data_IF_151680652025
#
_entry.id   IF_151680652025
#
_cell.length_a   1.000
_cell.length_b   1.000
_cell.length_c   1.000
_cell.angle_alpha   90.00
_cell.angle_beta   90.00
_cell.angle_gamma   90.00
#
_symmetry.space_group_name_H-M   'P 1'
#
loop_
_entity.id
_entity.type
_entity.pdbx_description
1 polymer ?
#
# COMPACT_ATOMS: atom_id res chain seq x y z
N UNK A 1 19.98 13.10 7.68
CA UNK A 1 19.75 13.58 6.53
C UNK A 1 18.08 13.68 6.73
N UNK A 2 17.61 11.89 7.23
CA UNK A 2 16.39 12.23 7.25
C UNK A 2 15.84 12.51 8.62
N UNK A 3 16.17 12.58 9.89
CA UNK A 3 15.75 13.33 10.49
C UNK A 3 15.67 15.32 10.40
N UNK A 4 16.04 15.55 9.62
CA UNK A 4 16.32 16.84 8.75
C UNK A 4 14.50 17.47 8.22
N UNK A 5 14.66 15.70 7.35
CA UNK A 5 13.17 16.29 6.90
C UNK A 5 12.08 15.63 7.77
N UNK A 6 12.03 15.05 8.92
CA UNK A 6 11.06 14.72 9.51
C UNK A 6 10.58 15.80 10.78
N UNK A 7 11.38 16.57 11.28
CA UNK A 7 11.79 17.22 12.16
C UNK A 7 10.50 18.47 12.18
N UNK A 8 10.54 18.88 10.41
CA UNK A 8 9.92 19.99 10.59
C UNK A 8 7.99 19.46 10.14
N UNK A 9 8.12 18.19 10.11
CA UNK A 9 6.93 17.15 9.83
C UNK A 9 6.28 17.11 11.26
N UNK A 10 7.11 16.40 11.42
CA UNK A 10 6.42 15.90 13.36
C UNK A 10 6.32 17.26 14.24
N UNK A 11 7.04 18.27 13.81
CA UNK A 11 6.87 19.97 14.50
C UNK A 11 5.29 20.22 14.70
N UNK A 12 5.03 20.09 13.31
CA UNK A 12 3.51 20.86 12.14
C UNK A 12 2.90 19.84 12.98
N UNK A 13 2.70 18.59 12.65
CA UNK A 13 2.19 17.39 13.10
C UNK A 13 1.38 17.35 15.03
N UNK A 14 2.61 17.72 15.73
CA UNK A 14 2.48 17.96 17.48
C UNK A 14 1.41 19.37 17.49
N UNK A 15 1.59 20.51 16.43
CA UNK A 15 1.36 21.60 17.20
C UNK A 15 -0.14 21.48 16.56
N UNK A 16 -0.36 20.60 15.44
CA UNK A 16 -2.14 20.54 15.08
C UNK A 16 -2.46 19.23 16.00
N UNK A 17 -1.75 18.65 16.87
CA UNK A 17 -2.36 17.42 17.31
C UNK A 17 -2.57 15.94 17.03
N UNK A 18 -1.84 16.21 15.37
CA UNK A 18 -1.84 15.00 15.03
C UNK A 18 -1.09 13.80 15.20
N UNK A 19 -1.53 12.42 15.09
CA UNK A 19 -0.17 11.20 15.55
C UNK A 19 0.30 11.83 14.61
N UNK A 20 1.89 11.67 15.09
CA UNK A 20 3.22 11.97 14.44
C UNK A 20 3.68 11.29 13.18
N UNK A 21 3.45 9.72 13.33
CA UNK A 21 3.28 8.76 12.45
C UNK A 21 2.71 8.69 11.11
N UNK A 22 1.29 8.85 11.54
CA UNK A 22 0.24 9.01 10.88
C UNK A 22 0.29 10.00 9.95
N UNK A 23 0.58 10.92 10.18
CA UNK A 23 0.78 12.35 9.35
C UNK A 23 2.19 12.13 8.20
N UNK A 24 3.16 11.52 9.10
CA UNK A 24 4.29 11.25 8.00
C UNK A 24 3.78 10.38 6.84
N UNK A 25 3.04 9.66 7.27
CA UNK A 25 2.10 8.78 6.37
C UNK A 25 1.69 9.20 4.94
N UNK A 26 0.55 10.53 5.70
CA UNK A 26 -0.11 10.96 4.76
C UNK A 26 0.64 12.21 3.63
N UNK A 27 1.82 12.61 4.42
CA UNK A 27 2.87 13.60 3.75
C UNK A 27 3.50 12.63 2.81
N UNK A 28 3.60 11.51 2.93
CA UNK A 28 4.87 10.74 2.10
C UNK A 28 3.93 10.48 0.88
N UNK A 29 2.49 9.94 0.96
CA UNK A 29 1.48 9.67 -0.34
C UNK A 29 0.80 11.04 -0.77
N UNK A 30 0.59 12.26 -0.25
CA UNK A 30 0.67 13.37 -1.21
C UNK A 30 2.23 13.99 -1.74
N UNK A 31 3.58 13.41 -1.29
CA UNK A 31 4.61 13.58 -2.09
C UNK A 31 4.83 12.89 -3.45
N UNK A 32 4.39 11.42 -2.91
CA UNK A 32 4.08 10.76 -4.07
C UNK A 32 3.12 11.07 -5.48
N UNK A 33 2.03 11.96 -4.92
CA UNK A 33 1.11 12.15 -6.24
C UNK A 33 2.12 13.23 -6.82
N UNK A 34 2.86 14.22 -6.10
CA UNK A 34 3.47 15.43 -6.40
C UNK A 34 4.67 14.56 -7.68
N UNK A 35 5.40 13.79 -7.17
CA UNK A 35 6.52 12.86 -7.39
C UNK A 35 5.97 12.36 -8.99
N UNK A 36 5.06 11.63 -8.89
CA UNK A 36 4.56 10.81 -9.76
C UNK A 36 4.74 11.15 -11.57
N UNK A 37 4.82 12.36 -12.05
CA UNK A 37 4.72 13.07 -13.38
C UNK A 37 6.48 12.68 -13.63
N UNK A 38 6.90 12.41 -12.89
CA UNK A 38 8.50 12.23 -13.11
C UNK A 38 9.10 11.07 -13.19
N UNK A 39 7.83 10.13 -13.49
CA UNK A 39 8.26 8.70 -14.23
C UNK A 39 7.98 8.33 -15.46
N UNK A 40 7.38 9.60 -16.30
CA UNK A 40 7.43 9.64 -17.37
C UNK A 40 8.46 10.02 -18.06
N UNK A 41 9.38 10.72 -17.58
CA UNK A 41 10.90 11.28 -17.90
C UNK A 41 11.85 9.61 -17.69
N UNK A 42 11.05 8.49 -17.09
CA UNK A 42 12.53 7.54 -17.43
C UNK A 42 11.91 6.87 -18.81
N UNK A 43 13.67 7.02 -19.52
CA UNK A 43 13.03 6.34 -20.99
C UNK A 43 12.71 4.68 -21.13
N UNK A 44 13.23 4.05 -20.26
CA UNK A 44 13.46 2.65 -20.29
C UNK A 44 12.17 1.80 -19.70
N UNK A 45 11.75 0.47 -19.30
CA UNK A 45 11.33 0.15 -18.51
C UNK A 45 12.07 -0.22 -17.19
N UNK A 46 13.61 -0.53 -17.70
CA UNK A 46 14.29 -0.46 -16.07
C UNK A 46 14.48 0.81 -15.58
N UNK A 47 14.67 1.96 -16.12
CA UNK A 47 14.69 3.21 -15.62
C UNK A 47 13.48 3.03 -14.77
N UNK A 48 11.96 3.17 -14.67
CA UNK A 48 11.14 3.35 -14.45
C UNK A 48 10.80 2.36 -13.02
N UNK A 49 11.38 0.84 -13.35
CA UNK A 49 11.50 0.38 -12.05
C UNK A 49 12.29 0.38 -11.46
N UNK A 50 13.72 0.75 -11.37
CA UNK A 50 14.96 1.60 -10.41
C UNK A 50 14.45 3.34 -9.81
N UNK A 51 13.55 3.75 -10.70
CA UNK A 51 12.70 4.72 -10.02
C UNK A 51 12.17 4.52 -9.32
N UNK A 52 10.77 3.78 -9.19
CA UNK A 52 10.36 3.05 -8.16
C UNK A 52 11.04 2.52 -7.28
N UNK A 53 11.93 1.70 -7.20
CA UNK A 53 12.77 1.14 -6.43
C UNK A 53 12.93 2.62 -5.05
N UNK A 54 14.36 3.28 -5.96
CA UNK A 54 14.57 4.99 -5.41
C UNK A 54 13.33 5.14 -4.37
N UNK A 55 12.11 5.98 -4.99
CA UNK A 55 11.10 6.65 -4.89
C UNK A 55 10.37 5.81 -3.85
N UNK A 56 10.25 4.94 -3.95
CA UNK A 56 9.55 3.64 -2.26
C UNK A 56 10.09 3.75 -1.46
N UNK A 57 11.56 2.98 -1.67
CA UNK A 57 12.14 2.81 -0.38
C UNK A 57 12.67 4.17 0.03
N UNK A 58 12.87 5.52 -0.64
CA UNK A 58 12.85 7.10 0.05
C UNK A 58 12.07 7.14 0.75
N UNK A 59 10.29 6.95 0.61
CA UNK A 59 8.99 7.22 1.01
C UNK A 59 9.22 6.00 2.04
N UNK A 60 9.22 5.24 1.86
CA UNK A 60 9.48 3.92 3.05
C UNK A 60 10.44 4.33 4.52
N UNK A 61 11.90 5.18 4.09
CA UNK A 61 12.75 5.53 4.93
C UNK A 61 12.12 6.62 5.45
N UNK A 62 11.43 7.34 5.34
CA UNK A 62 10.46 8.82 5.38
C UNK A 62 9.62 8.41 6.19
N UNK A 63 8.92 7.31 6.03
CA UNK A 63 7.37 7.02 6.72
C UNK A 63 8.14 5.87 8.26
N UNK A 64 9.33 5.02 8.15
CA UNK A 64 9.77 3.82 8.79
C UNK A 64 10.60 4.27 9.65
N UNK A 65 11.66 5.12 8.52
CA UNK A 65 12.86 4.56 9.69
C UNK A 65 13.56 3.47 8.97
N UNK A 66 14.54 3.32 10.06
CA UNK A 66 15.22 1.91 9.82
C UNK A 66 14.27 0.78 9.77
N UNK A 67 13.05 0.73 10.33
CA UNK A 67 12.11 -0.28 10.55
C UNK A 67 11.74 -0.67 8.96
N UNK A 68 11.96 -0.05 7.65
CA UNK A 68 11.87 -0.23 6.51
C UNK A 68 12.66 -1.40 5.89
N UNK A 69 13.42 -1.67 6.78
CA UNK A 69 14.44 -3.17 6.88
C UNK A 69 13.61 -4.22 7.00
N UNK A 70 12.81 -4.09 7.38
CA UNK A 70 11.45 -5.08 7.66
C UNK A 70 10.42 -5.89 6.25
N UNK A 71 10.21 -4.69 5.54
CA UNK A 71 9.71 -4.78 3.97
C UNK A 71 11.13 -5.32 3.26
N UNK A 72 11.73 -4.49 3.22
CA UNK A 72 13.38 -4.93 2.49
C UNK A 72 13.86 -6.79 2.83
N UNK A 73 13.66 -6.72 3.51
CA UNK A 73 13.84 -8.21 4.82
C UNK A 73 12.92 -9.56 4.17
N UNK A 74 11.38 -8.78 4.12
CA UNK A 74 10.47 -10.08 3.91
C UNK A 74 10.81 -9.98 2.32
N UNK A 75 10.51 -9.27 1.26
CA UNK A 75 11.12 -9.11 -0.08
C UNK A 75 12.06 -10.09 -0.28
N UNK A 76 12.90 -9.82 0.56
CA UNK A 76 14.43 -10.65 0.25
C UNK A 76 14.41 -12.56 0.46
N UNK A 77 13.53 -12.67 1.58
CA UNK A 77 13.08 -13.61 2.20
C UNK A 77 12.26 -14.27 0.69
N UNK A 78 11.32 -13.42 0.34
CA UNK A 78 10.31 -14.35 -0.45
C UNK A 78 10.85 -14.41 -1.88
N UNK A 79 11.64 -13.48 -2.52
CA UNK A 79 12.99 -13.92 -3.34
C UNK A 79 13.32 -15.09 -3.18
N UNK A 80 13.90 -15.24 -2.32
CA UNK A 80 15.12 -16.66 -2.15
C UNK A 80 13.53 -17.74 -1.86
N UNK A 81 12.70 -18.04 -1.24
CA UNK A 81 12.18 -18.91 -1.12
C UNK A 81 11.63 -19.80 -2.95
N UNK A 82 11.37 -18.30 -3.47
CA UNK A 82 11.28 -18.92 -4.79
C UNK A 82 12.67 -19.06 -5.80
N UNK A 83 13.73 -19.12 -4.83
CA UNK A 83 14.57 -19.90 -5.79
C UNK A 83 15.02 -20.77 -5.41
N UNK A 84 14.41 -21.40 -4.24
CA UNK A 84 15.23 -22.69 -2.71
C UNK A 84 14.04 -23.53 -2.97
N UNK A 85 12.92 -22.91 -3.05
CA UNK A 85 12.01 -23.74 -2.27
C UNK A 85 10.92 -24.32 -3.48
N UNK A 86 10.15 -25.61 -3.30
CA UNK A 86 9.74 -26.69 -4.63
C UNK A 86 8.81 -25.72 -5.33
N UNK A 87 8.82 -25.39 -6.56
CA UNK A 87 7.96 -24.55 -7.38
C UNK A 87 6.24 -24.95 -7.31
N UNK A 88 6.04 -26.26 -6.58
CA UNK A 88 4.41 -26.50 -6.63
C UNK A 88 3.65 -26.10 -4.92
N UNK A 89 4.53 -25.62 -4.01
CA UNK A 89 4.67 -25.38 -2.87
C UNK A 89 5.17 -24.39 -2.31
N UNK A 90 5.74 -23.40 -3.03
CA UNK A 90 6.45 -21.93 -2.66
C UNK A 90 5.46 -21.06 -2.29
N UNK A 91 4.56 -21.06 -3.23
CA UNK A 91 3.26 -20.20 -2.98
C UNK A 91 2.72 -20.20 -1.30
N UNK A 92 2.22 -21.35 -0.98
CA UNK A 92 1.64 -21.49 0.28
C UNK A 92 2.26 -21.19 1.22
N UNK A 93 4.26 -22.09 1.16
CA UNK A 93 5.09 -21.69 2.14
C UNK A 93 4.83 -20.23 2.43
N UNK A 94 4.76 -19.24 1.39
CA UNK A 94 5.25 -17.78 1.09
C UNK A 94 4.05 -17.11 2.29
N UNK A 95 2.62 -17.82 1.72
CA UNK A 95 1.34 -16.90 1.93
C UNK A 95 1.38 -17.25 3.42
N UNK A 96 1.47 -18.94 4.39
CA UNK A 96 1.39 -19.39 5.31
C UNK A 96 2.80 -18.28 6.11
N UNK A 97 4.13 -18.25 6.09
CA UNK A 97 4.94 -17.34 6.54
C UNK A 97 4.40 -15.69 6.75
N UNK A 98 4.17 -15.36 5.04
CA UNK A 98 3.42 -13.89 5.13
C UNK A 98 2.66 -13.72 6.76
N UNK A 99 1.68 -14.16 6.44
CA UNK A 99 0.49 -14.11 7.33
C UNK A 99 0.82 -14.63 8.97
N UNK A 100 1.82 -15.35 9.23
CA UNK A 100 2.36 -15.89 10.62
C UNK A 100 3.62 -14.65 11.07
N UNK A 101 3.99 -13.88 10.09
CA UNK A 101 4.85 -12.37 10.47
C UNK A 101 4.13 -11.75 10.58
N UNK A 102 3.04 -11.41 9.94
CA UNK A 102 1.83 -10.10 10.48
C UNK A 102 1.34 -10.29 11.82
N UNK A 103 0.79 -11.50 11.60
CA UNK A 103 -0.09 -11.76 12.62
C UNK A 103 0.88 -11.57 14.45
N UNK A 104 2.15 -12.22 13.73
CA UNK A 104 3.59 -11.51 14.68
C UNK A 104 3.65 -10.07 15.31
N UNK A 105 3.31 -8.93 14.16
CA UNK A 105 3.93 -8.23 14.06
C UNK A 105 2.49 -7.65 14.49
N UNK A 106 1.29 -7.47 14.35
CA UNK A 106 0.08 -6.92 14.75
C UNK A 106 -0.29 -7.69 16.51
N UNK A 107 0.17 -8.67 17.23
CA UNK A 107 0.46 -8.61 18.16
C UNK A 107 1.66 -8.45 18.94
N UNK A 108 2.48 -7.85 18.64
CA UNK A 108 3.40 -6.77 19.18
C UNK A 108 3.29 -5.47 18.96
N UNK A 109 2.38 -4.58 17.95
CA UNK A 109 1.89 -3.67 18.35
C UNK A 109 0.76 -3.36 19.15
N UNK A 110 -0.04 -4.76 19.46
CA UNK A 110 -1.11 -4.15 20.71
C UNK A 110 -0.42 -4.18 21.95
N UNK A 111 0.45 -5.06 22.48
CA UNK A 111 0.99 -5.29 23.58
C UNK A 111 2.10 -4.40 23.66
N UNK A 112 2.92 -3.80 23.02
CA UNK A 112 4.22 -3.28 23.09
C UNK A 112 4.68 -2.04 22.17
N UNK A 113 4.05 -1.41 21.22
CA UNK A 113 4.23 -0.56 20.82
C UNK A 113 2.88 0.04 19.40
N UNK A 114 2.11 0.65 20.29
CA UNK A 114 1.09 0.54 19.33
C UNK A 114 0.96 1.54 18.14
N UNK A 115 1.90 2.60 18.28
CA UNK A 115 2.37 3.04 17.46
C UNK A 115 2.97 3.13 16.30
N UNK A 116 3.34 1.57 15.97
CA UNK A 116 3.90 1.09 14.62
C UNK A 116 3.59 1.64 13.73
N UNK A 117 3.72 2.05 12.66
CA UNK A 117 2.80 2.27 11.68
C UNK A 117 3.71 0.93 9.69
N UNK A 118 4.70 0.62 10.22
CA UNK A 118 5.49 -0.19 9.25
C UNK A 118 4.55 -1.07 8.68
N UNK A 119 4.18 -1.32 9.74
CA UNK A 119 3.00 -3.06 9.65
C UNK A 119 2.17 -2.52 8.49
N UNK A 120 1.37 -1.88 8.30
CA UNK A 120 0.96 -1.13 7.44
C UNK A 120 1.36 -1.32 5.66
N UNK A 121 2.27 -1.16 5.36
CA UNK A 121 3.28 -1.17 4.52
C UNK A 121 3.65 -2.70 4.11
N UNK A 122 3.72 -3.42 5.26
CA UNK A 122 3.61 -5.26 5.41
C UNK A 122 2.39 -6.01 5.08
N UNK A 123 1.04 -5.09 5.34
CA UNK A 123 0.04 -5.79 4.94
C UNK A 123 -0.01 -5.75 3.51
N UNK A 124 0.05 -4.44 2.71
CA UNK A 124 -0.23 -4.54 1.29
C UNK A 124 1.26 -5.14 0.41
N UNK A 125 2.86 -5.22 1.18
CA UNK A 125 3.70 -6.67 0.74
C UNK A 125 2.91 -7.82 0.98
N UNK A 126 2.72 -8.30 2.05
CA UNK A 126 1.92 -9.62 2.33
C UNK A 126 1.21 -10.24 1.18
N UNK A 127 0.27 -9.16 0.13
CA UNK A 127 -0.64 -9.00 -0.63
C UNK A 127 0.18 -9.66 -1.98
N UNK A 128 1.12 -8.49 -2.25
CA UNK A 128 2.07 -8.26 -3.59
C UNK A 128 2.89 -9.60 -3.61
N UNK A 129 4.03 -10.18 -2.35
CA UNK A 129 4.73 -11.21 -2.00
C UNK A 129 4.18 -12.46 -2.23
N UNK A 130 2.94 -12.52 -1.73
CA UNK A 130 2.26 -13.99 -1.88
C UNK A 130 2.05 -13.94 -3.48
N UNK A 131 1.30 -12.83 -3.96
CA UNK A 131 0.46 -12.79 -5.02
C UNK A 131 1.84 -13.32 -6.09
N UNK A 132 2.98 -13.08 -5.84
CA UNK A 132 3.96 -12.97 -6.63
C UNK A 132 4.75 -14.84 -6.91
N UNK A 133 4.83 -15.08 -5.05
CA UNK A 133 5.20 -16.52 -5.36
C UNK A 133 3.91 -17.55 -5.54
N UNK A 134 2.46 -17.16 -5.60
CA UNK A 134 1.50 -18.10 -5.89
C UNK A 134 1.38 -17.93 -7.44
N UNK A 135 1.43 -17.04 -7.95
CA UNK A 135 1.89 -16.71 -9.47
C UNK A 135 2.61 -17.69 -10.22
N UNK A 136 4.01 -17.63 -9.28
CA UNK A 136 5.49 -18.55 -9.76
C UNK A 136 5.32 -20.09 -9.84
N UNK A 137 4.43 -20.46 -8.61
CA UNK A 137 4.00 -21.89 -8.64
C UNK A 137 2.81 -21.91 -9.93
N UNK A 138 1.54 -21.38 -10.14
CA UNK A 138 0.87 -21.40 -11.10
C UNK A 138 1.62 -21.56 -12.32
N UNK A 139 2.54 -21.03 -12.76
CA UNK A 139 3.41 -21.64 -13.98
C UNK A 139 3.37 -22.68 -14.17
N UNK A 140 3.53 -23.74 -12.91
CA UNK A 140 3.93 -24.79 -13.10
C UNK A 140 2.72 -25.67 -12.99
N UNK A 141 1.41 -25.31 -13.02
CA UNK A 141 0.30 -25.93 -13.32
C UNK A 141 0.16 -26.42 -14.48
N UNK A 142 -0.47 -27.74 -15.23
CA UNK A 142 -1.31 -27.60 -16.68
C UNK A 142 -1.87 -26.91 -17.02
N UNK A 143 -2.00 -26.51 -18.62
CA UNK A 143 -3.20 -25.50 -18.46
C UNK A 143 -4.27 -26.05 -18.69
N UNK A 144 -4.60 -27.15 -18.83
CA UNK A 144 -5.58 -27.80 -18.62
C UNK A 144 -6.68 -27.39 -17.12
N UNK A 145 -5.72 -27.19 -16.47
CA UNK A 145 -5.95 -27.48 -14.71
C UNK A 145 -6.24 -25.55 -14.49
N UNK A 146 -5.81 -24.63 -15.83
CA UNK A 146 -5.64 -23.23 -14.76
C UNK A 146 -7.22 -22.95 -15.00
N UNK A 147 -7.18 -21.73 -13.86
CA UNK A 147 -8.55 -20.44 -13.97
C UNK A 147 -8.16 -19.67 -14.84
N UNK A 148 -9.30 -19.12 -15.48
CA UNK A 148 -8.51 -17.73 -16.76
C UNK A 148 -7.62 -16.82 -15.62
N UNK A 149 -7.87 -16.95 -13.96
CA UNK A 149 -6.99 -15.88 -13.25
C UNK A 149 -5.21 -15.84 -13.52
N UNK A 150 -5.43 -17.38 -13.20
CA UNK A 150 -4.23 -18.15 -13.65
C UNK A 150 -3.26 -18.09 -14.54
N UNK A 151 -3.94 -18.07 -15.95
CA UNK A 151 -3.52 -17.77 -16.70
C UNK A 151 -3.16 -16.25 -17.17
N UNK A 152 -4.19 -15.65 -17.13
CA UNK A 152 -3.21 -14.46 -17.03
C UNK A 152 -2.20 -13.86 -16.37
N UNK A 153 -2.23 -14.39 -15.26
CA UNK A 153 -1.22 -13.69 -13.64
C UNK A 153 -0.22 -15.01 -13.82
N UNK A 154 -0.06 -16.14 -14.33
CA UNK A 154 1.29 -16.75 -14.09
C UNK A 154 2.57 -16.75 -14.50
N UNK A 155 4.17 -16.80 -13.50
CA UNK A 155 4.89 -16.45 -13.91
C UNK A 155 5.75 -17.55 -14.47
N UNK A 156 5.93 -17.61 -15.48
CA UNK A 156 7.00 -18.63 -16.29
C UNK A 156 8.23 -19.15 -15.77
N UNK A 157 8.57 -18.16 -15.11
CA UNK A 157 9.73 -18.21 -14.26
C UNK A 157 10.31 -16.82 -13.01
N UNK A 158 11.21 -17.16 -12.28
CA UNK A 158 11.00 -15.88 -11.12
C UNK A 158 11.76 -14.42 -12.00
N UNK A 159 10.82 -13.54 -11.77
CA UNK A 159 11.14 -12.31 -11.83
C UNK A 159 12.82 -12.32 -11.73
N UNK A 160 13.13 -10.92 -12.27
CA UNK A 160 14.57 -10.27 -12.18
C UNK A 160 14.49 -9.45 -11.26
N UNK A 161 15.81 -9.56 -10.73
CA UNK A 161 15.15 -8.55 -9.50
C UNK A 161 14.63 -7.20 -9.37
N UNK A 162 15.19 -6.27 -10.61
CA UNK A 162 14.85 -5.07 -10.40
C UNK A 162 13.17 -4.77 -11.29
N UNK A 163 13.00 -5.54 -11.68
CA UNK A 163 11.70 -5.74 -11.57
C UNK A 163 10.41 -5.97 -10.61
N UNK A 164 11.16 -7.01 -9.95
CA UNK A 164 10.83 -7.85 -8.41
C UNK A 164 10.56 -6.27 -7.63
N UNK A 165 11.90 -5.90 -7.23
CA UNK A 165 11.60 -4.66 -6.15
C UNK A 165 11.56 -3.38 -6.60
N UNK A 166 10.90 -3.18 -8.02
CA UNK A 166 10.35 -2.44 -8.69
C UNK A 166 8.70 -2.08 -8.65
N UNK A 167 8.26 -3.43 -8.33
CA UNK A 167 6.56 -3.85 -8.20
C UNK A 167 6.44 -3.89 -6.85
N UNK A 168 7.15 -4.70 -5.60
CA UNK A 168 7.05 -4.27 -4.15
C UNK A 168 7.16 -2.73 -3.81
N UNK A 169 8.13 -2.21 -3.79
CA UNK A 169 8.44 -0.94 -4.02
C UNK A 169 7.78 0.13 -4.74
N UNK A 170 6.66 -0.33 -5.86
CA UNK A 170 6.00 0.72 -6.27
C UNK A 170 5.19 1.83 -5.26
N UNK A 171 5.86 3.19 -5.48
CA UNK A 171 6.07 4.10 -4.92
C UNK A 171 4.25 4.77 -4.96
N UNK A 172 3.48 4.97 -5.36
CA UNK A 172 2.34 5.00 -5.52
C UNK A 172 1.65 4.03 -4.39
N UNK A 173 1.45 2.35 -4.42
CA UNK A 173 0.58 1.27 -3.68
C UNK A 173 1.90 0.82 -2.93
N UNK A 174 2.60 1.05 -2.71
CA UNK A 174 3.48 0.55 -1.36
C UNK A 174 3.54 0.72 -0.02
N UNK A 175 2.99 2.38 0.36
CA UNK A 175 2.87 2.80 1.86
C UNK A 175 1.19 2.33 2.00
N UNK A 176 0.49 2.24 0.86
CA UNK A 176 -1.05 1.87 1.12
C UNK A 176 -1.44 1.29 -0.29
N UNK A 177 -2.56 0.84 0.32
CA UNK A 177 -3.59 0.33 -1.28
C UNK A 177 -3.74 1.24 -2.57
N UNK A 178 -4.37 0.98 -4.02
CA UNK A 178 -4.77 -0.93 -4.29
C UNK A 178 -3.49 -1.65 -4.34
N UNK A 179 -3.22 -2.59 -3.85
CA UNK A 179 -2.88 -4.01 -3.91
C UNK A 179 -3.29 -4.60 -5.71
N UNK A 180 -2.47 -4.95 -6.00
CA UNK A 180 -3.14 -5.40 -8.28
C UNK A 180 -1.34 -6.27 -8.17
N UNK A 181 -1.79 -7.19 -9.54
CA UNK A 181 -1.07 -8.07 -10.42
C UNK A 181 0.42 -8.14 -10.73
N UNK A 182 1.30 -8.53 -10.60
CA UNK A 182 2.73 -8.18 -11.16
C UNK A 182 2.90 -8.26 -12.51
N UNK A 183 2.03 -9.08 -12.99
CA UNK A 183 2.13 -8.84 -14.69
C UNK A 183 1.74 -7.61 -15.35
N UNK A 184 0.19 -7.32 -14.74
CA UNK A 184 -0.36 -5.87 -15.03
C UNK A 184 0.74 -4.55 -14.49
N UNK A 185 1.97 -4.54 -13.34
CA UNK A 185 2.61 -4.00 -13.29
C UNK A 185 3.58 -3.92 -14.10
N UNK A 186 4.50 -5.22 -14.41
CA UNK A 186 5.56 -4.82 -15.96
C UNK A 186 4.88 -4.64 -17.33
N UNK A 187 4.01 -4.63 -17.31
CA UNK A 187 2.86 -4.32 -18.45
C UNK A 187 3.03 -2.61 -18.18
N UNK A 188 2.55 -2.18 -17.43
CA UNK A 188 2.60 -0.63 -17.55
C UNK A 188 3.72 -0.09 -17.15
N UNK A 189 5.06 -0.89 -17.06
CA UNK A 189 6.17 -0.33 -17.21
C UNK A 189 6.93 -0.11 -18.40
N UNK A 190 6.14 -0.91 -19.84
CA UNK A 190 6.49 -0.60 -20.53
C UNK A 190 5.92 0.27 -21.54
N UNK A 191 5.01 0.56 -21.18
CA UNK A 191 4.39 2.05 -21.88
C UNK A 191 3.94 2.92 -20.62
N UNK A 192 4.37 3.87 -21.15
CA UNK A 192 3.68 5.50 -20.91
C UNK A 192 2.49 5.77 -21.07
N UNK A 193 1.60 6.07 -19.99
CA UNK A 193 0.32 6.57 -20.22
C UNK A 193 -0.14 7.55 -19.17
N UNK A 194 -0.84 8.54 -19.91
CA UNK A 194 -1.83 9.35 -18.33
C UNK A 194 -2.89 8.89 -18.66
N UNK A 195 -3.59 8.77 -17.15
CA UNK A 195 -5.06 8.78 -16.21
C UNK A 195 -5.30 9.84 -16.26
N UNK A 196 -7.01 9.87 -16.32
CA UNK A 196 -7.63 11.52 -15.96
C UNK A 196 -7.77 11.04 -14.32
N UNK A 197 -7.66 11.99 -13.81
CA UNK A 197 -7.37 12.33 -12.07
C UNK A 197 -8.69 12.52 -11.48
N UNK A 198 -9.00 11.65 -10.27
CA UNK A 198 -10.44 12.17 -9.75
C UNK A 198 -9.66 11.98 -8.11
N UNK A 199 -10.20 12.97 -7.88
CA UNK A 199 -9.47 12.52 -6.25
C UNK A 199 -10.25 13.49 -5.23
N UNK A 200 -10.96 12.83 -4.09
CA UNK A 200 -11.94 13.65 -3.23
C UNK A 200 -11.88 13.42 -2.12
N UNK A 201 -11.95 14.87 -1.60
CA UNK A 201 -11.15 14.94 0.39
C UNK A 201 -12.65 15.30 1.31
N UNK A 202 -13.77 15.41 0.33
CA UNK A 202 -15.34 15.84 1.11
C UNK A 202 -14.88 15.41 2.36
N UNK A 203 -15.16 13.26 1.94
CA UNK A 203 -15.37 12.94 3.15
C UNK A 203 -14.61 12.88 4.31
N UNK A 204 -13.14 13.56 4.36
CA UNK A 204 -12.18 13.99 5.66
C UNK A 204 -12.39 15.35 6.02
N UNK A 205 -12.98 16.04 5.26
CA UNK A 205 -13.78 17.58 6.18
C UNK A 205 -14.79 17.32 6.45
N UNK A 206 -15.36 16.17 5.89
CA UNK A 206 -17.13 15.75 6.46
C UNK A 206 -16.75 15.22 7.96
N UNK A 207 -15.37 14.34 8.17
CA UNK A 207 -15.35 13.70 9.38
C UNK A 207 -14.31 14.68 10.66
N UNK A 208 -13.82 16.08 9.88
CA UNK A 208 -13.22 16.52 10.96
C UNK A 208 -14.28 17.25 12.00
N UNK A 209 -16.02 17.95 11.27
CA UNK A 209 -17.44 18.08 11.77
C UNK A 209 -17.91 16.94 12.79
N UNK A 210 -17.51 16.20 12.96
CA UNK A 210 -17.98 14.65 13.38
C UNK A 210 -17.04 13.93 14.05
N UNK A 211 -16.10 14.22 15.36
CA UNK A 211 -15.25 13.32 16.30
C UNK A 211 -15.87 12.32 16.37
N UNK A 212 -14.85 11.39 16.26
CA UNK A 212 -14.97 10.22 16.95
C UNK A 212 -14.98 9.88 18.42
N UNK A 213 -14.41 10.39 19.27
CA UNK A 213 -14.42 10.85 20.33
C UNK A 213 -15.46 11.21 21.24
N UNK A 214 -16.07 12.20 20.48
CA UNK A 214 -17.41 12.56 21.12
C UNK A 214 -18.24 11.08 21.37
N UNK A 215 -18.21 9.75 20.94
CA UNK A 215 -19.02 8.75 20.96
C UNK A 215 -18.95 8.38 22.61
N UNK A 216 -17.60 8.49 23.34
CA UNK A 216 -17.20 8.03 24.87
C UNK A 216 -17.68 9.06 25.49
N UNK A 217 -17.61 10.62 25.23
CA UNK A 217 -18.14 11.33 26.08
C UNK A 217 -19.59 11.12 26.85
N UNK A 218 -19.41 11.77 28.26
CA UNK A 218 -20.67 11.87 29.14
C UNK A 218 -22.00 12.65 28.54
N UNK A 219 -21.72 13.19 27.76
CA UNK A 219 -22.55 13.97 27.03
C UNK A 219 -23.13 13.37 25.41
N UNK A 220 -22.88 12.43 25.40
CA UNK A 220 -23.41 11.56 24.18
C UNK A 220 -24.76 10.71 23.91
N UNK A 221 -25.73 12.30 23.65
CA UNK A 221 -27.47 11.70 23.39
C UNK A 221 -27.86 11.16 24.83
N UNK A 222 -27.38 11.54 26.14
CA UNK A 222 -28.22 11.17 27.49
C UNK A 222 -29.79 10.53 27.01
N UNK A 223 -30.38 11.29 26.39
CA UNK A 223 -32.04 11.54 26.55
C UNK A 223 -32.49 10.66 24.91
N UNK A 224 -31.26 10.67 23.92
CA UNK A 224 -32.10 10.01 22.54
C UNK A 224 -32.28 8.38 22.96
N UNK A 225 -33.45 8.02 22.59
CA UNK A 225 -33.69 6.11 22.37
C UNK A 225 -32.24 5.38 21.91
N UNK A 226 -32.10 4.58 22.23
CA UNK A 226 -30.93 3.36 22.25
C UNK A 226 -31.10 3.03 20.44
N UNK A 227 -32.05 3.19 19.63
CA UNK A 227 -31.55 2.75 18.26
C UNK A 227 -30.82 4.22 17.93
N UNK A 228 -31.73 5.11 17.71
CA UNK A 228 -30.89 6.83 17.26
C UNK A 228 -29.68 6.99 17.98
N UNK A 229 -28.70 6.48 19.30
CA UNK A 229 -27.60 6.22 19.59
C UNK A 229 -27.04 5.40 18.40
N UNK A 230 -27.29 4.17 18.57
CA UNK A 230 -26.51 3.53 17.66
C UNK A 230 -26.57 3.72 16.41
N UNK A 231 -27.25 4.18 15.64
CA UNK A 231 -27.34 5.40 14.48
C UNK A 231 -26.28 6.69 14.17
N UNK A 232 -26.19 7.20 15.02
CA UNK A 232 -25.40 8.39 15.20
C UNK A 232 -23.81 7.70 15.40
N UNK A 233 -23.85 6.40 16.39
CA UNK A 233 -22.87 6.05 16.41
C UNK A 233 -22.09 5.20 15.53
N UNK A 234 -22.71 4.02 14.36
CA UNK A 234 -22.59 4.06 12.87
C UNK A 234 -22.22 5.08 11.97
N UNK A 235 -23.03 6.33 12.13
CA UNK A 235 -22.76 7.31 10.98
C UNK A 235 -21.51 8.07 11.52
N UNK A 236 -21.15 8.11 12.89
CA UNK A 236 -19.53 8.78 13.01
C UNK A 236 -18.48 8.15 12.86
N UNK A 237 -18.71 6.57 13.02
CA UNK A 237 -17.41 5.59 12.72
C UNK A 237 -17.46 5.74 10.81
N UNK A 238 -18.40 5.62 10.09
CA UNK A 238 -19.05 6.17 9.05
C UNK A 238 -17.86 7.27 8.41
N UNK A 239 -18.02 8.03 9.29
CA UNK A 239 -17.47 9.20 8.87
C UNK A 239 -15.66 9.38 9.34
N UNK A 240 -15.47 8.51 9.96
CA UNK A 240 -14.12 8.47 11.05
C UNK A 240 -13.34 7.78 9.70
N UNK A 241 -14.34 6.78 9.15
CA UNK A 241 -12.97 5.67 7.81
C UNK A 241 -12.95 6.88 6.67
N UNK A 242 -13.12 7.96 6.51
CA UNK A 242 -12.86 8.52 5.35
C UNK A 242 -11.28 9.23 5.59
N UNK A 243 -11.40 9.21 6.75
CA UNK A 243 -9.99 10.10 7.42
C UNK A 243 -9.08 8.75 6.62
N UNK A 244 -9.16 7.43 6.55
CA UNK A 244 -8.12 6.45 5.91
C UNK A 244 -8.33 6.19 4.49
N UNK A 245 -9.55 7.14 4.17
CA UNK A 245 -9.94 7.01 2.50
C UNK A 245 -8.90 7.75 1.62
N UNK A 246 -8.76 9.01 2.43
CA UNK A 246 -7.75 9.94 1.85
C UNK A 246 -6.70 9.29 1.25
N UNK A 247 -5.96 8.13 2.48
CA UNK A 247 -4.36 7.70 2.33
C UNK A 247 -4.80 6.88 0.77
N UNK A 248 -5.47 6.07 0.50
CA UNK A 248 -5.91 5.66 -0.93
C UNK A 248 -6.58 6.06 -1.65
N UNK A 249 -7.25 7.33 -1.66
CA UNK A 249 -7.46 8.37 -2.73
C UNK A 249 -5.88 8.72 -3.30
N UNK A 250 -5.05 9.03 -2.45
CA UNK A 250 -3.57 9.76 -2.86
C UNK A 250 -3.06 8.77 -3.12
N UNK A 251 -2.81 7.38 -2.89
CA UNK A 251 -2.12 6.41 -3.92
C UNK A 251 -2.61 6.14 -5.34
N UNK A 252 -4.38 6.03 -5.12
CA UNK A 252 -5.03 5.78 -6.44
C UNK A 252 -4.32 7.26 -7.28
N UNK A 253 -4.02 8.07 -6.94
CA UNK A 253 -3.39 9.72 -7.78
C UNK A 253 -2.73 9.43 -7.84
N UNK A 254 -1.67 9.00 -7.25
CA UNK A 254 0.02 9.04 -7.53
C UNK A 254 0.03 8.08 -8.75
N UNK A 255 -0.59 6.78 -8.48
CA UNK A 255 -1.03 5.40 -9.79
C UNK A 255 -1.71 6.34 -11.00
N UNK A 256 -2.90 6.79 -10.96
CA UNK A 256 -3.19 7.54 -12.32
C UNK A 256 -2.32 8.47 -13.03
N UNK A 257 -1.42 9.07 -12.24
CA UNK A 257 -0.83 10.61 -12.45
C UNK A 257 0.69 9.64 -12.90
N UNK A 258 0.64 8.37 -12.39
CA UNK A 258 2.43 7.54 -12.77
C UNK A 258 1.77 6.87 -14.30
N UNK A 259 0.60 6.91 -14.54
CA UNK A 259 0.20 6.23 -15.66
C UNK A 259 0.10 4.84 -15.70
N UNK A 260 -0.69 4.47 -14.54
CA UNK A 260 -1.03 2.81 -14.00
C UNK A 260 -2.33 2.66 -13.69
N UNK A 261 -3.06 1.44 -14.19
CA UNK A 261 -4.11 1.25 -14.21
C UNK A 261 -5.23 2.01 -15.33
N UNK A 262 -4.22 2.63 -15.93
CA UNK A 262 -5.76 3.08 -17.53
C UNK A 262 -5.51 2.33 -18.67
N UNK A 263 -6.19 1.59 -19.27
CA UNK A 263 -6.19 1.31 -20.71
C UNK A 263 -6.64 2.40 -21.51
N UNK A 264 -5.86 3.02 -22.29
CA UNK A 264 -5.85 4.53 -22.99
C UNK A 264 -7.49 3.59 -23.95
N UNK A 265 -7.13 2.23 -24.33
CA UNK A 265 -7.89 1.57 -25.72
C UNK A 265 -9.05 1.40 -25.48
N UNK A 266 -9.67 1.27 -24.44
CA UNK A 266 -10.65 1.33 -24.13
C UNK A 266 -11.70 2.28 -23.11
N UNK A 267 -10.36 2.92 -22.76
CA UNK A 267 -11.45 4.12 -22.03
C UNK A 267 -11.46 3.96 -20.30
N UNK A 268 -10.68 2.77 -20.05
CA UNK A 268 -11.86 1.64 -18.75
C UNK A 268 -10.21 1.67 -17.82
N UNK A 269 -10.36 1.77 -16.94
CA UNK A 269 -9.31 1.44 -15.48
C UNK A 269 -9.37 -0.14 -15.65
#
# INVERSE_FOLDING_TARGET
>A
MYELLRAPVDGLALQEGFPVNGFRLMVALAACSVVAPLIHLAPSANARHAFNVVVGITAGVFVFDYAVLHTIGTALVVYAFMLMAPRKIVGRLVLLGLLAYLVGCHYYREFYSPDIVWDSAQMILTLKLSSVAINYGDGAVPKEKKTPAMVKNELQAVPGLLPYFGFIFFFPTYLAGPAFEYKDYVNWMKDIRVAPLTVSAAGFFASMEFPVDKIDSPDFYPDAPWALRCLFMCFRIMLFRFRFYVAWSLAEAASAIAGVGYVEKTGKW
#
